data_IF_880848214731
#
_entry.id   IF_880848214731
#
_cell.length_a   1.000
_cell.length_b   1.000
_cell.length_c   1.000
_cell.angle_alpha   90.00
_cell.angle_beta   90.00
_cell.angle_gamma   90.00
#
_symmetry.space_group_name_H-M   'P 1'
#
loop_
_entity.id
_entity.type
_entity.pdbx_description
1 polymer ?
#
# COMPACT_ATOMS: atom_id res chain seq x y z
N UNK A 1 -27.42 23.90 39.09
CA UNK A 1 -26.52 24.83 38.73
C UNK A 1 -24.93 23.61 38.81
N UNK A 2 -24.56 22.89 39.96
CA UNK A 2 -23.62 22.79 39.56
C UNK A 2 -22.94 20.95 39.46
N UNK A 3 -24.38 20.56 38.28
CA UNK A 3 -23.86 19.04 37.00
C UNK A 3 -23.70 20.27 35.58
N UNK A 4 -24.35 21.03 35.56
CA UNK A 4 -24.46 21.90 34.29
C UNK A 4 -22.93 22.49 34.27
N UNK A 5 -22.27 23.14 34.98
CA UNK A 5 -21.43 23.13 34.85
C UNK A 5 -20.12 22.42 34.62
N UNK A 6 -20.23 21.03 35.71
CA UNK A 6 -19.63 20.18 34.47
C UNK A 6 -19.53 19.76 33.79
N UNK A 7 -20.79 19.63 33.05
CA UNK A 7 -20.95 19.14 31.99
C UNK A 7 -20.40 19.75 30.42
N UNK A 8 -20.88 21.42 30.74
CA UNK A 8 -20.16 22.42 30.06
C UNK A 8 -18.23 22.09 30.00
N UNK A 9 -17.49 22.11 31.16
CA UNK A 9 -16.56 21.79 31.26
C UNK A 9 -16.07 20.81 30.80
N UNK A 10 -16.48 19.38 30.85
CA UNK A 10 -16.45 18.47 30.22
C UNK A 10 -16.23 18.53 28.34
N UNK A 11 -17.21 19.09 27.94
CA UNK A 11 -17.65 19.15 26.67
C UNK A 11 -16.86 19.83 26.10
N UNK A 12 -16.49 21.46 27.13
CA UNK A 12 -15.31 21.98 26.38
C UNK A 12 -13.74 21.29 25.81
N UNK A 13 -13.08 20.58 27.45
CA UNK A 13 -12.15 19.57 27.52
C UNK A 13 -12.21 18.86 26.15
N UNK A 14 -12.98 17.65 25.82
CA UNK A 14 -13.12 16.77 25.16
C UNK A 14 -13.30 17.61 23.51
N UNK A 15 -13.49 18.87 23.43
CA UNK A 15 -13.54 19.80 21.72
C UNK A 15 -12.52 20.13 21.86
N UNK A 16 -11.71 20.62 22.70
CA UNK A 16 -10.48 20.83 22.81
C UNK A 16 -9.46 19.90 22.39
N UNK A 17 -9.70 18.49 23.26
CA UNK A 17 -8.53 17.71 22.77
C UNK A 17 -9.14 17.28 21.57
N UNK A 18 -10.29 17.01 20.76
CA UNK A 18 -10.64 16.69 19.82
C UNK A 18 -9.43 17.73 18.80
N UNK A 19 -9.47 19.05 19.03
CA UNK A 19 -8.79 19.85 18.27
C UNK A 19 -7.36 19.78 18.23
N UNK A 20 -7.12 19.42 19.01
CA UNK A 20 -5.68 19.06 19.13
C UNK A 20 -4.82 18.03 18.73
N UNK A 21 -5.65 16.89 18.39
CA UNK A 21 -5.60 15.51 18.15
C UNK A 21 -5.46 15.64 16.55
N UNK A 22 -6.48 16.38 15.87
CA UNK A 22 -7.08 17.17 14.83
C UNK A 22 -5.38 17.70 13.72
N UNK A 23 -5.39 18.79 14.86
CA UNK A 23 -4.20 19.54 14.16
C UNK A 23 -2.81 18.85 14.39
N UNK A 24 -2.77 17.59 15.41
CA UNK A 24 -1.31 16.64 15.50
C UNK A 24 -1.12 15.90 14.39
N UNK A 25 -2.38 15.22 13.89
CA UNK A 25 -2.93 14.05 12.74
C UNK A 25 -2.38 14.87 11.32
N UNK A 26 -2.78 16.02 10.87
CA UNK A 26 -2.63 17.21 10.10
C UNK A 26 -0.93 17.42 9.92
N UNK A 27 -0.27 17.45 11.19
CA UNK A 27 1.14 17.96 10.99
C UNK A 27 1.81 16.73 10.55
N UNK A 28 1.45 15.36 11.38
CA UNK A 28 2.01 14.66 10.61
C UNK A 28 1.54 14.08 9.21
N UNK A 29 0.71 14.15 8.75
CA UNK A 29 0.58 13.62 7.34
C UNK A 29 1.60 14.96 6.74
N UNK A 30 1.25 15.98 6.52
CA UNK A 30 2.40 17.27 6.04
C UNK A 30 3.31 16.20 6.21
N UNK A 31 3.61 16.43 6.97
CA UNK A 31 5.44 15.73 7.53
C UNK A 31 5.73 14.40 7.07
N UNK A 32 4.84 13.68 6.62
CA UNK A 32 5.04 12.34 5.99
C UNK A 32 5.28 12.61 4.42
N UNK A 33 4.80 13.38 3.74
CA UNK A 33 4.43 13.85 2.78
C UNK A 33 5.36 14.79 1.92
N UNK A 34 6.39 15.27 3.00
CA UNK A 34 6.96 16.66 2.64
C UNK A 34 8.32 15.98 1.83
N UNK A 35 8.84 15.52 2.28
CA UNK A 35 9.97 14.75 1.24
C UNK A 35 9.82 14.68 -0.47
N UNK A 36 8.12 14.18 -0.81
CA UNK A 36 7.96 14.14 -2.00
C UNK A 36 8.52 12.85 -3.00
N UNK A 37 9.17 11.97 -1.97
CA UNK A 37 10.13 10.59 -2.13
C UNK A 37 9.47 9.70 -3.15
N UNK A 38 8.05 9.78 -3.42
CA UNK A 38 7.31 8.86 -4.44
C UNK A 38 6.59 9.87 -5.32
N UNK A 39 7.27 10.69 -6.13
CA UNK A 39 7.24 11.88 -7.21
C UNK A 39 7.75 11.09 -8.53
N UNK A 40 6.97 11.17 -9.55
CA UNK A 40 7.64 10.26 -10.89
C UNK A 40 7.58 11.15 -12.18
N UNK A 41 8.52 11.21 -12.44
CA UNK A 41 8.25 12.07 -13.91
C UNK A 41 7.59 11.06 -14.68
N UNK A 42 7.40 9.58 -14.69
CA UNK A 42 6.62 8.62 -15.15
C UNK A 42 5.45 8.36 -14.83
N UNK A 43 4.90 9.09 -15.03
CA UNK A 43 3.49 9.05 -14.12
C UNK A 43 2.22 8.37 -15.05
N UNK A 44 1.49 7.45 -15.05
CA UNK A 44 0.22 6.92 -15.64
C UNK A 44 -0.87 6.74 -14.64
N UNK A 45 -2.28 6.97 -14.97
CA UNK A 45 -3.34 6.63 -13.96
C UNK A 45 -4.31 5.64 -14.88
N UNK A 46 -4.48 4.74 -14.48
CA UNK A 46 -5.68 3.10 -14.97
C UNK A 46 -6.69 4.10 -14.03
N UNK A 47 -8.19 4.30 -14.69
CA UNK A 47 -9.34 4.83 -14.13
C UNK A 47 -10.10 2.85 -13.57
N UNK A 48 -9.83 2.43 -12.98
CA UNK A 48 -10.87 1.41 -12.42
C UNK A 48 -11.91 1.80 -11.80
N UNK A 49 -12.62 0.88 -11.83
CA UNK A 49 -13.92 1.39 -10.80
C UNK A 49 -14.08 1.15 -9.63
N UNK A 50 -13.12 0.84 -9.18
CA UNK A 50 -12.96 1.18 -7.18
C UNK A 50 -11.75 2.23 -7.17
N UNK A 51 -11.63 3.17 -8.14
CA UNK A 51 -10.38 3.59 -8.14
C UNK A 51 -9.57 4.11 -9.15
N UNK A 52 -8.43 5.45 -8.81
CA UNK A 52 -7.78 5.57 -9.82
C UNK A 52 -6.19 4.95 -9.63
N UNK A 53 -5.52 4.01 -9.76
CA UNK A 53 -4.81 3.24 -9.98
C UNK A 53 -2.94 3.96 -10.46
N UNK A 54 -2.74 4.39 -10.08
CA UNK A 54 -0.70 4.71 -9.88
C UNK A 54 -0.17 3.40 -10.71
N UNK A 55 0.67 3.76 -11.93
CA UNK A 55 1.80 2.96 -12.23
C UNK A 55 2.45 4.18 -13.14
N UNK A 56 3.65 3.03 -13.37
CA UNK A 56 4.85 3.61 -14.26
C UNK A 56 4.92 2.72 -15.32
N UNK A 57 5.70 3.19 -16.26
CA UNK A 57 5.76 2.50 -17.68
C UNK A 57 7.19 2.71 -17.79
N UNK A 58 8.34 1.83 -18.18
CA UNK A 58 9.33 2.23 -18.67
C UNK A 58 9.94 0.89 -19.45
N UNK A 59 10.94 1.71 -20.64
CA UNK A 59 11.53 0.73 -21.22
C UNK A 59 10.38 0.12 -22.25
N UNK A 60 11.53 -0.61 -23.38
CA UNK A 60 10.61 -1.66 -24.53
C UNK A 60 10.92 -2.98 -24.77
N UNK A 61 9.81 -3.25 -25.09
CA UNK A 61 10.35 -4.77 -25.40
C UNK A 61 8.85 -5.48 -24.88
N UNK A 62 9.31 -6.84 -24.28
CA UNK A 62 8.37 -7.99 -23.79
C UNK A 62 7.35 -7.53 -22.39
N UNK A 63 6.14 -7.05 -21.98
CA UNK A 63 5.23 -6.59 -21.06
C UNK A 63 5.98 -7.29 -19.65
N UNK A 64 6.10 -6.45 -18.83
CA UNK A 64 6.52 -7.12 -17.54
C UNK A 64 6.09 -6.44 -16.36
N UNK A 65 4.83 -6.93 -15.59
CA UNK A 65 4.65 -6.35 -14.66
C UNK A 65 5.17 -6.75 -13.18
N UNK A 66 5.14 -5.78 -12.57
CA UNK A 66 6.27 -5.27 -10.84
C UNK A 66 4.55 -5.34 -9.92
N UNK A 67 4.64 -6.25 -9.30
CA UNK A 67 3.91 -6.03 -7.94
C UNK A 67 4.53 -6.37 -6.76
N UNK A 68 4.13 -4.69 -5.96
CA UNK A 68 4.43 -4.82 -4.65
C UNK A 68 4.09 -5.82 -3.64
N UNK A 69 4.78 -6.23 -2.10
CA UNK A 69 4.19 -6.59 -1.82
C UNK A 69 2.69 -5.89 -0.87
N UNK A 70 1.53 -6.34 -0.21
CA UNK A 70 0.37 -5.47 0.55
C UNK A 70 0.78 -5.55 1.98
N UNK A 71 0.83 -4.78 2.14
CA UNK A 71 1.30 -3.60 3.33
C UNK A 71 0.78 -2.42 2.84
N UNK A 72 0.48 -1.53 4.14
CA UNK A 72 0.01 -0.18 4.39
C UNK A 72 0.97 0.78 3.92
N UNK A 73 1.95 0.41 4.26
CA UNK A 73 3.06 1.43 3.55
C UNK A 73 4.47 0.85 2.41
N UNK A 74 3.65 -0.38 1.72
CA UNK A 74 4.07 -0.68 0.46
C UNK A 74 3.26 0.08 -1.29
N UNK A 75 4.67 0.24 -1.63
CA UNK A 75 4.36 0.69 -3.38
C UNK A 75 5.52 0.47 -4.05
N UNK A 76 4.84 0.82 -5.48
CA UNK A 76 5.92 0.12 -6.58
C UNK A 76 7.36 0.27 -6.36
N UNK A 77 7.83 1.66 -5.37
CA UNK A 77 9.08 2.12 -4.89
C UNK A 77 10.02 0.93 -4.29
N UNK A 78 9.34 -0.36 -4.21
CA UNK A 78 9.72 -1.46 -3.79
C UNK A 78 11.09 -1.70 -4.75
N UNK A 79 10.53 -1.66 -6.25
CA UNK A 79 11.03 -2.05 -6.99
C UNK A 79 12.43 -1.09 -7.90
N UNK A 80 12.61 -0.13 -7.18
CA UNK A 80 13.10 1.06 -7.49
C UNK A 80 14.71 0.77 -8.02
N UNK A 81 15.24 -0.30 -7.49
CA UNK A 81 17.12 -0.62 -7.69
C UNK A 81 16.72 -1.54 -8.85
N UNK A 82 15.78 -2.89 -9.46
CA UNK A 82 15.75 -3.25 -10.20
C UNK A 82 15.07 -2.84 -11.91
N UNK A 83 13.90 -2.08 -11.42
CA UNK A 83 13.14 -1.74 -12.47
C UNK A 83 13.85 -1.08 -13.96
N UNK A 84 15.09 -0.23 -13.47
CA UNK A 84 15.78 0.19 -14.52
C UNK A 84 16.69 -0.74 -15.71
N UNK A 85 17.46 -1.69 -15.33
CA UNK A 85 17.59 -2.92 -15.32
C UNK A 85 16.68 -3.84 -16.12
N UNK A 86 15.68 -3.82 -15.57
CA UNK A 86 14.50 -5.02 -16.35
C UNK A 86 14.02 -3.64 -17.47
N UNK A 87 14.01 -2.69 -17.65
CA UNK A 87 13.67 -2.00 -18.76
C UNK A 87 14.79 -1.50 -20.06
N UNK A 88 15.82 -2.37 -19.80
CA UNK A 88 16.70 -2.08 -20.87
C UNK A 88 16.20 -3.56 -22.00
N UNK A 89 15.40 -4.49 -21.41
CA UNK A 89 14.78 -5.43 -22.58
C UNK A 89 13.26 -5.93 -22.41
N UNK A 90 12.81 -4.94 -21.47
CA UNK A 90 11.61 -5.31 -21.03
C UNK A 90 10.56 -3.93 -21.05
N UNK A 91 9.43 -3.64 -22.00
CA UNK A 91 8.61 -2.84 -20.91
C UNK A 91 7.73 -3.18 -19.69
N UNK A 92 8.67 -2.63 -18.86
CA UNK A 92 8.07 -2.70 -17.68
C UNK A 92 6.82 -1.76 -16.86
N UNK A 93 5.89 -2.84 -16.30
CA UNK A 93 5.24 -1.80 -15.98
C UNK A 93 4.74 -1.55 -14.32
N UNK A 94 5.05 -0.69 -13.23
CA UNK A 94 5.19 -0.97 -11.95
C UNK A 94 4.06 -0.63 -11.09
N UNK A 95 3.24 -1.36 -10.53
CA UNK A 95 1.85 -0.98 -10.74
C UNK A 95 1.42 -0.46 -8.76
N UNK A 96 1.13 0.65 -8.32
CA UNK A 96 0.83 0.88 -6.50
C UNK A 96 -0.75 0.01 -6.89
N UNK A 97 -0.54 -0.96 -5.95
CA UNK A 97 -2.15 -1.63 -5.42
C UNK A 97 -3.52 -0.90 -4.90
N UNK A 98 -4.30 -0.80 -5.47
CA UNK A 98 -5.38 -0.21 -5.01
C UNK A 98 -5.02 0.14 -3.06
N UNK A 99 -4.96 1.15 -2.29
CA UNK A 99 -5.20 0.95 -1.06
C UNK A 99 -3.66 1.47 -0.71
N UNK A 100 -2.41 1.31 -2.16
CA UNK A 100 -1.00 1.55 -1.45
C UNK A 100 -0.65 2.50 -2.06
N UNK A 101 0.65 3.10 -1.82
CA UNK A 101 1.60 3.92 -2.48
C UNK A 101 0.56 5.26 -3.21
N UNK A 102 0.10 5.64 -4.14
CA UNK A 102 0.01 6.61 -5.00
C UNK A 102 -1.28 6.44 -5.67
N UNK A 103 -1.79 5.04 -5.56
CA UNK A 103 -3.51 4.35 -5.88
C UNK A 103 -4.31 5.20 -5.18
N UNK A 104 -5.64 5.43 -5.58
CA UNK A 104 -6.76 5.95 -4.30
C UNK A 104 -6.62 4.77 -3.20
N UNK A 105 -7.20 5.04 -2.27
CA UNK A 105 -7.38 4.37 -0.32
C UNK A 105 -8.94 4.86 -0.20
N UNK A 106 -10.11 4.14 -1.35
CA UNK A 106 -11.28 3.85 -1.10
C UNK A 106 -11.44 3.20 0.31
N UNK A 107 -12.35 4.18 0.72
CA UNK A 107 -13.31 3.58 2.13
C UNK A 107 -13.60 2.18 1.56
N UNK A 108 -13.40 1.15 1.12
CA UNK A 108 -13.68 -0.02 0.90
C UNK A 108 -13.35 -1.10 1.87
N UNK A 109 -14.23 -2.60 1.68
CA UNK A 109 -13.73 -3.60 2.08
C UNK A 109 -12.58 -4.55 1.22
N UNK A 110 -11.48 -3.77 1.23
CA UNK A 110 -10.55 -5.18 0.32
C UNK A 110 -10.60 -6.35 0.35
N UNK A 111 -10.65 -7.21 -0.77
CA UNK A 111 -10.67 -8.70 -0.21
C UNK A 111 -9.66 -8.95 -1.19
N UNK A 112 -9.18 -10.30 -1.09
CA UNK A 112 -8.16 -10.96 -2.43
C UNK A 112 -9.13 -10.90 -3.81
N UNK A 113 -9.87 -11.55 -3.54
CA UNK A 113 -11.05 -11.26 -5.07
C UNK A 113 -10.62 -9.64 -6.02
N UNK A 114 -10.79 -8.78 -4.98
CA UNK A 114 -10.40 -7.26 -5.52
C UNK A 114 -9.07 -7.39 -6.48
N UNK A 115 -8.05 -7.70 -5.80
CA UNK A 115 -6.62 -7.87 -6.04
C UNK A 115 -6.63 -8.78 -7.43
N UNK A 116 -7.24 -9.82 -7.12
CA UNK A 116 -7.01 -10.86 -8.32
C UNK A 116 -7.86 -10.12 -9.36
N UNK A 117 -8.85 -9.36 -9.42
CA UNK A 117 -9.41 -8.64 -10.55
C UNK A 117 -8.95 -7.94 -10.81
N UNK A 118 -8.09 -7.00 -10.35
CA UNK A 118 -7.41 -5.45 -10.80
C UNK A 118 -6.43 -5.74 -11.45
N UNK A 119 -5.87 -7.63 -10.97
CA UNK A 119 -5.00 -7.93 -11.85
C UNK A 119 -4.88 -7.78 -13.38
N UNK A 120 -5.83 -8.70 -13.59
CA UNK A 120 -6.33 -9.45 -14.35
C UNK A 120 -6.94 -7.72 -15.38
N UNK A 121 -7.43 -7.35 -14.92
CA UNK A 121 -8.07 -6.01 -15.51
C UNK A 121 -7.14 -5.46 -16.06
N UNK A 122 -6.41 -4.60 -15.08
CA UNK A 122 -5.00 -4.31 -15.42
C UNK A 122 -4.29 -4.80 -16.78
N UNK A 123 -3.80 -6.11 -17.12
CA UNK A 123 -3.25 -7.24 -18.03
C UNK A 123 -3.86 -6.63 -18.98
N UNK A 124 -5.69 -6.75 -19.00
CA UNK A 124 -6.33 -6.60 -20.78
C UNK A 124 -6.50 -5.82 -20.81
N UNK A 125 -6.68 -4.82 -19.72
CA UNK A 125 -7.20 -3.13 -20.38
C UNK A 125 -5.98 -2.25 -20.53
N UNK A 126 -4.74 -2.46 -20.27
CA UNK A 126 -3.44 -1.30 -20.30
C UNK A 126 -2.73 -2.08 -20.90
N UNK A 127 -2.39 -3.39 -20.42
CA UNK A 127 -1.01 -4.20 -21.26
C UNK A 127 -1.41 -4.95 -22.35
N UNK A 128 -2.69 -4.96 -22.50
CA UNK A 128 -3.39 -5.53 -24.01
C UNK A 128 -2.79 -7.15 -24.46
N UNK A 129 -1.56 -8.04 -23.76
CA UNK A 129 -1.39 -8.85 -23.83
C UNK A 129 -0.59 -9.96 -22.91
N UNK A 130 -0.30 -11.27 -22.85
CA UNK A 130 0.32 -12.03 -22.23
C UNK A 130 1.63 -11.31 -21.35
N UNK A 131 1.70 -11.22 -20.37
CA UNK A 131 2.68 -10.12 -19.57
C UNK A 131 3.06 -11.19 -18.54
N UNK A 132 4.67 -10.84 -18.64
CA UNK A 132 5.48 -11.93 -17.61
C UNK A 132 5.17 -11.01 -16.08
N UNK A 133 5.03 -11.08 -14.64
CA UNK A 133 4.75 -11.06 -13.82
C UNK A 133 5.70 -11.47 -12.57
N UNK A 134 6.62 -9.92 -12.00
CA UNK A 134 6.72 -10.13 -10.56
C UNK A 134 6.14 -9.81 -9.45
N UNK A 135 5.81 -10.57 -8.41
CA UNK A 135 5.15 -10.25 -7.77
C UNK A 135 5.84 -10.73 -6.21
N UNK A 136 6.56 -9.53 -5.63
CA UNK A 136 6.83 -9.94 -4.29
C UNK A 136 5.53 -9.86 -2.79
N UNK A 137 5.88 -10.71 -1.41
CA UNK A 137 4.48 -11.46 -0.61
C UNK A 137 3.69 -11.78 -0.88
N UNK A 138 2.16 -11.22 -0.99
CA UNK A 138 1.10 -11.50 -0.45
C UNK A 138 0.42 -11.23 -1.91
N UNK A 139 1.30 -10.18 -2.88
CA UNK A 139 0.66 -10.06 -4.05
C UNK A 139 1.03 -11.57 -5.23
N UNK A 140 1.99 -12.02 -5.00
CA UNK A 140 2.33 -13.61 -5.43
C UNK A 140 1.06 -14.59 -5.29
N UNK A 141 0.49 -14.30 -3.85
CA UNK A 141 -0.92 -15.26 -4.23
C UNK A 141 -2.13 -14.79 -5.11
N UNK A 142 -1.99 -13.64 -4.68
CA UNK A 142 -3.09 -13.06 -5.74
C UNK A 142 -2.54 -13.33 -7.36
N UNK A 143 -1.79 -13.55 -7.52
CA UNK A 143 -1.37 -13.49 -9.08
C UNK A 143 -1.61 -15.30 -9.38
N UNK A 144 -1.19 -16.28 -8.43
CA UNK A 144 -1.18 -17.30 -8.97
C UNK A 144 -2.96 -17.55 -8.85
N UNK A 145 -3.76 -16.76 -8.01
CA UNK A 145 -5.05 -17.15 -8.01
C UNK A 145 -5.50 -16.25 -9.35
N UNK A 146 -5.13 -15.35 -9.84
CA UNK A 146 -5.36 -14.51 -11.40
C UNK A 146 -5.04 -15.30 -11.94
N UNK A 147 -3.97 -15.99 -12.51
CA UNK A 147 -3.60 -17.03 -13.45
C UNK A 147 -4.21 -18.19 -13.34
N UNK A 148 -4.79 -18.90 -12.07
CA UNK A 148 -6.20 -19.78 -12.17
C UNK A 148 -6.68 -19.07 -13.00
N UNK A 149 -7.40 -18.33 -12.54
CA UNK A 149 -8.86 -17.60 -13.68
C UNK A 149 -8.57 -17.03 -14.79
N UNK A 150 -7.61 -16.77 -15.15
CA UNK A 150 -7.45 -15.97 -16.41
C UNK A 150 -6.40 -16.37 -16.99
N UNK A 151 -5.75 -17.65 -17.33
CA UNK A 151 -4.38 -18.23 -17.60
C UNK A 151 -3.90 -17.45 -18.80
N UNK A 152 -4.51 -17.26 -19.80
CA UNK A 152 -4.21 -16.31 -20.96
C UNK A 152 -3.33 -14.79 -21.15
N UNK A 153 -3.83 -14.43 -19.76
CA UNK A 153 -2.97 -13.05 -19.58
C UNK A 153 -1.53 -13.35 -18.90
N UNK A 154 -0.88 -14.45 -18.66
CA UNK A 154 0.14 -14.36 -17.86
C UNK A 154 1.30 -15.40 -19.11
N UNK A 155 2.61 -14.76 -19.04
CA UNK A 155 3.60 -15.35 -19.17
C UNK A 155 4.31 -16.04 -17.82
N UNK A 156 5.66 -15.95 -18.24
CA UNK A 156 6.37 -16.37 -17.16
C UNK A 156 6.06 -15.38 -15.58
N UNK A 157 5.67 -16.67 -14.55
CA UNK A 157 5.46 -15.66 -12.88
C UNK A 157 6.46 -15.89 -12.12
N UNK A 158 7.26 -14.64 -11.66
CA UNK A 158 8.30 -14.66 -10.66
C UNK A 158 7.77 -14.94 -9.64
N UNK A 159 7.70 -15.52 -8.25
CA UNK A 159 7.32 -15.03 -6.86
C UNK A 159 8.52 -14.60 -5.92
N UNK A 160 8.61 -13.70 -5.32
CA UNK A 160 9.40 -13.36 -4.31
C UNK A 160 9.11 -13.31 -2.97
N UNK A 161 9.30 -14.33 -2.10
CA UNK A 161 8.85 -14.80 -0.39
C UNK A 161 7.55 -15.12 -0.83
N UNK A 162 7.18 -15.76 -1.33
CA UNK A 162 5.45 -15.54 -1.74
C UNK A 162 4.47 -16.28 -0.48
N UNK A 163 3.70 -15.14 0.12
CA UNK A 163 2.79 -16.08 1.32
C UNK A 163 2.10 -17.26 0.79
N UNK A 164 1.89 -17.76 1.90
CA UNK A 164 1.24 -18.98 1.66
C UNK A 164 -0.18 -18.57 1.50
N UNK A 165 -0.92 -19.79 0.41
CA UNK A 165 -2.80 -19.38 0.06
C UNK A 165 -3.25 -19.30 0.79
N UNK A 166 -2.97 -20.24 2.02
CA UNK A 166 -3.96 -20.84 3.13
C UNK A 166 -4.06 -19.23 4.06
N UNK A 167 -3.26 -18.50 3.78
CA UNK A 167 -3.36 -17.20 4.28
C UNK A 167 -4.59 -16.04 3.93
N UNK A 168 -4.83 -16.38 2.33
CA UNK A 168 -5.80 -15.82 2.05
C UNK A 168 -7.56 -16.27 2.35
N UNK A 169 -7.37 -17.40 2.95
CA UNK A 169 -8.84 -17.72 3.88
C UNK A 169 -8.89 -17.46 4.83
N UNK A 170 -7.68 -17.20 5.53
CA UNK A 170 -7.81 -16.40 6.97
C UNK A 170 -8.87 -15.27 7.00
N UNK A 171 -10.12 -16.27 7.90
CA UNK A 171 -10.80 -15.07 9.11
C UNK A 171 -10.59 -14.07 10.05
N UNK A 172 -10.67 -12.84 10.09
CA UNK A 172 -10.15 -12.10 10.69
C UNK A 172 -10.76 -12.39 12.28
N UNK A 173 -9.92 -12.54 13.27
CA UNK A 173 -10.06 -12.72 14.81
C UNK A 173 -10.69 -11.93 15.33
N UNK A 174 -11.52 -11.80 16.33
CA UNK A 174 -11.59 -10.91 17.20
C UNK A 174 -10.67 -9.53 17.69
N UNK A 175 -9.61 -9.55 17.84
CA UNK A 175 -8.77 -8.61 17.74
C UNK A 175 -8.81 -8.26 16.85
N UNK A 176 -7.91 -8.49 15.55
CA UNK A 176 -7.97 -7.77 14.17
C UNK A 176 -9.80 -7.40 14.06
N UNK A 177 -10.44 -7.24 14.23
CA UNK A 177 -12.10 -6.90 14.50
C UNK A 177 -12.19 -5.62 15.08
N UNK A 178 -11.31 -5.57 16.21
CA UNK A 178 -11.66 -5.09 17.60
C UNK A 178 -10.38 -3.56 17.02
N UNK A 179 -9.45 -3.97 16.64
CA UNK A 179 -8.42 -2.87 16.32
C UNK A 179 -8.78 -2.28 14.96
N UNK A 180 -9.53 -3.14 13.69
CA UNK A 180 -10.56 -2.46 12.94
C UNK A 180 -11.08 -0.71 13.19
N UNK A 181 -11.98 -1.20 14.11
CA UNK A 181 -13.14 -0.62 14.60
C UNK A 181 -12.22 1.03 15.21
N UNK A 182 -11.39 0.59 16.05
CA UNK A 182 -10.37 1.79 16.88
C UNK A 182 -9.73 2.38 15.66
N UNK A 183 -9.51 1.89 14.81
CA UNK A 183 -8.59 2.92 13.27
C UNK A 183 -9.72 3.37 12.23
N UNK A 184 -11.18 2.91 12.96
CA UNK A 184 -11.99 3.29 11.93
C UNK A 184 -12.73 4.71 12.80
N UNK A 185 -12.27 5.09 14.05
CA UNK A 185 -13.29 6.11 15.26
C UNK A 185 -12.65 7.45 14.54
N UNK A 186 -12.93 8.40 14.07
CA UNK A 186 -12.55 9.81 13.33
C UNK A 186 -11.34 10.32 14.21
N UNK A 187 -10.93 10.98 13.71
CA UNK A 187 -9.70 11.59 14.52
C UNK A 187 -8.77 10.91 15.63
N UNK A 188 -9.42 10.00 16.38
CA UNK A 188 -8.25 8.99 17.41
C UNK A 188 -8.04 7.80 16.53
N UNK A 189 -8.61 7.50 15.85
CA UNK A 189 -8.48 6.39 14.90
C UNK A 189 -7.22 6.61 13.44
N UNK A 190 -7.23 7.85 13.38
CA UNK A 190 -6.40 8.59 12.45
C UNK A 190 -5.18 8.46 13.61
N UNK A 191 -4.90 9.07 14.78
CA UNK A 191 -3.93 9.42 15.78
C UNK A 191 -3.38 8.07 15.64
N UNK A 192 -4.14 6.73 16.21
CA UNK A 192 -3.91 5.16 16.27
C UNK A 192 -2.98 4.63 14.73
N UNK A 193 -3.41 5.06 13.56
CA UNK A 193 -2.77 4.43 12.74
C UNK A 193 -1.59 5.35 12.48
N UNK A 194 -1.64 6.53 12.63
CA UNK A 194 -0.32 7.13 12.44
C UNK A 194 0.56 6.79 13.52
N UNK A 195 0.44 5.99 14.56
CA UNK A 195 1.60 5.82 15.80
C UNK A 195 1.84 4.73 15.31
N UNK A 196 0.63 3.26 14.82
CA UNK A 196 1.02 2.26 14.25
C UNK A 196 1.81 2.25 12.76
N UNK A 197 2.01 2.69 11.85
CA UNK A 197 2.37 3.29 10.57
C UNK A 197 3.75 4.24 10.82
N UNK A 198 4.37 4.82 11.88
CA UNK A 198 5.26 6.14 11.79
C UNK A 198 6.29 5.28 11.41
N UNK A 199 7.18 6.00 11.32
CA UNK A 199 8.62 5.98 10.94
C UNK A 199 9.58 5.22 11.50
N UNK A 200 9.24 4.71 12.81
CA UNK A 200 10.13 4.00 13.98
C UNK A 200 9.70 2.57 13.73
N UNK A 201 8.42 2.65 13.73
CA UNK A 201 7.74 0.91 13.27
C UNK A 201 7.89 0.90 11.89
N UNK A 202 8.13 1.51 10.90
CA UNK A 202 8.68 0.94 9.40
C UNK A 202 10.37 0.83 9.49
N UNK A 203 11.00 1.56 10.18
CA UNK A 203 12.67 1.37 10.91
C UNK A 203 12.22 -0.16 10.83
N UNK A 204 11.78 -0.56 11.80
CA UNK A 204 11.82 -2.17 12.85
C UNK A 204 11.20 -2.62 11.55
N UNK A 205 10.65 -2.43 11.02
CA UNK A 205 10.00 -3.43 10.08
C UNK A 205 11.15 -4.12 8.66
N UNK A 206 11.79 -2.90 8.59
CA UNK A 206 13.12 -2.73 7.40
C UNK A 206 13.97 -3.73 8.42
N UNK A 207 14.42 -3.62 9.47
CA UNK A 207 15.49 -3.96 10.28
C UNK A 207 15.43 -5.16 10.13
N UNK A 208 13.58 -5.89 10.98
CA UNK A 208 13.81 -7.17 10.98
C UNK A 208 13.26 -8.35 9.95
N UNK A 209 12.27 -7.68 8.97
CA UNK A 209 12.12 -8.64 8.13
C UNK A 209 12.18 -8.22 6.77
N UNK A 210 13.19 -7.11 6.38
CA UNK A 210 13.08 -7.13 5.14
C UNK A 210 14.70 -6.53 4.16
N UNK A 211 15.04 -6.60 5.23
CA UNK A 211 16.94 -6.44 5.03
C UNK A 211 17.73 -7.50 5.58
N UNK A 212 18.39 -8.59 5.38
CA UNK A 212 19.21 -9.82 5.62
C UNK A 212 20.29 -8.64 6.88
N UNK A 213 20.32 -7.87 6.24
CA UNK A 213 21.80 -6.57 6.72
C UNK A 213 21.11 -4.66 6.95
N UNK A 214 20.33 -4.92 8.68
CA UNK A 214 19.72 -3.81 8.60
C UNK A 214 21.01 -2.53 8.77
N UNK A 215 21.95 -2.78 8.24
CA UNK A 215 22.90 -1.58 7.72
C UNK A 215 22.98 -0.77 6.57
N UNK A 216 22.26 -2.16 5.80
CA UNK A 216 22.23 -1.49 4.33
C UNK A 216 21.15 -0.86 4.12
N UNK A 217 19.90 -0.23 4.94
CA UNK A 217 18.76 0.27 4.67
C UNK A 217 19.36 1.70 4.54
N UNK A 218 18.36 2.06 3.00
CA UNK A 218 18.88 3.56 3.22
C UNK A 218 17.74 5.02 3.79
N UNK A 219 18.38 5.11 4.95
CA UNK A 219 17.14 6.53 5.08
C UNK A 219 16.00 6.50 4.35
N UNK A 220 16.01 6.87 2.98
CA UNK A 220 15.51 7.20 2.22
C UNK A 220 14.61 6.51 1.70
N UNK A 221 14.41 5.26 1.56
CA UNK A 221 13.41 3.95 1.77
C UNK A 221 12.42 4.05 2.49
N UNK A 222 13.18 4.42 3.94
CA UNK A 222 12.39 4.41 4.91
C UNK A 222 11.19 5.38 5.18
N UNK A 223 11.83 6.25 4.93
CA UNK A 223 11.12 7.84 4.16
C UNK A 223 9.99 7.41 3.43
N UNK A 224 10.38 6.95 2.25
CA UNK A 224 9.19 6.53 0.99
C UNK A 224 8.51 6.37 1.19
N UNK A 225 8.74 4.93 2.13
CA UNK A 225 7.76 3.96 3.18
C UNK A 225 6.94 5.05 3.76
N UNK A 226 7.13 5.39 4.63
CA UNK A 226 6.42 6.41 5.76
C UNK A 226 5.70 7.70 4.70
N UNK A 227 6.01 8.01 3.25
CA UNK A 227 5.41 8.64 2.86
C UNK A 227 4.47 8.01 1.86
N UNK A 228 4.57 6.55 1.96
CA UNK A 228 3.41 5.37 1.59
C UNK A 228 2.10 5.51 2.61
N UNK A 229 2.24 5.26 3.46
CA UNK A 229 1.28 4.67 4.85
C UNK A 229 0.48 5.50 4.97
#
# INVERSE_FOLDING_TARGET
MKHSKKLVTLSVLTTMSGAAIYFLNKTLDTAAVRKNLLASAEKEIFSWQFGDIFYTKKGTGTPMLLLHDLHCASSGREWQYIEDTLAKDHTVYTLDLLGCGRSDKPAITYTNFLYVQLIVTFIKQVIGCPTDVIASGLSGSFVVTACNTAPKCFGRIMMINPTDLAKLNKIPDKRSRFLKRMIELPIVGTLLYHTLTGRSNIELLFTESYYHNPFHRSPEDVDAFYESA
#
